data_IF_205591732568
#
_entry.id   IF_205591732568
#
_cell.length_a   1.000
_cell.length_b   1.000
_cell.length_c   1.000
_cell.angle_alpha   90.00
_cell.angle_beta   90.00
_cell.angle_gamma   90.00
#
_symmetry.space_group_name_H-M   'P 1'
#
loop_
_entity.id
_entity.type
_entity.pdbx_description
1 polymer ?
#
# COMPACT_ATOMS: atom_id res chain seq x y z
N UNK A 1 31.78 13.95 -1.11
CA UNK A 1 30.49 14.34 -1.54
C UNK A 1 29.91 13.39 -2.14
N UNK A 2 29.89 12.17 -1.72
CA UNK A 2 29.48 10.79 -2.67
C UNK A 2 28.01 10.43 -1.89
N UNK A 3 27.39 10.89 -0.98
CA UNK A 3 26.61 9.84 -0.19
C UNK A 3 25.28 10.61 -0.49
N UNK A 4 25.46 12.18 -0.72
CA UNK A 4 23.78 12.80 -1.13
C UNK A 4 23.23 12.02 -2.43
N UNK A 5 24.39 11.86 -3.65
CA UNK A 5 23.69 11.37 -4.99
C UNK A 5 23.27 9.93 -5.13
N UNK A 6 23.32 9.23 -3.55
CA UNK A 6 22.62 7.59 -3.74
C UNK A 6 21.03 7.58 -2.80
N UNK A 7 20.86 8.43 -1.89
CA UNK A 7 20.14 8.72 -0.97
C UNK A 7 18.51 8.46 -2.09
N UNK A 8 18.14 9.96 -3.44
CA UNK A 8 17.26 9.92 -3.95
C UNK A 8 16.51 8.63 -4.65
N UNK A 9 17.75 7.52 -5.13
CA UNK A 9 17.10 6.40 -5.32
C UNK A 9 16.74 5.43 -4.83
N UNK A 10 17.46 4.93 -3.45
CA UNK A 10 17.02 4.42 -2.19
C UNK A 10 16.28 4.67 -2.31
N UNK A 11 15.69 5.77 -1.81
CA UNK A 11 14.21 6.16 -1.48
C UNK A 11 13.01 5.76 -2.30
N UNK A 12 13.32 5.71 -3.43
CA UNK A 12 12.39 5.34 -4.17
C UNK A 12 12.06 3.82 -4.35
N UNK A 13 13.03 2.58 -4.27
CA UNK A 13 12.79 1.51 -4.13
C UNK A 13 12.48 1.09 -2.70
N UNK A 14 12.69 2.17 -1.53
CA UNK A 14 12.20 1.78 -0.81
C UNK A 14 10.11 2.13 -0.64
N UNK A 15 9.96 2.62 -1.22
CA UNK A 15 8.74 3.49 -1.73
C UNK A 15 7.98 2.00 -2.63
N UNK A 16 9.08 1.75 -3.46
CA UNK A 16 8.22 0.40 -4.26
C UNK A 16 7.84 -0.84 -3.69
N UNK A 17 8.99 -1.09 -2.52
CA UNK A 17 9.17 -2.52 -1.91
C UNK A 17 7.95 -2.03 -0.71
N UNK A 18 7.27 -1.00 -0.28
CA UNK A 18 6.34 -0.66 0.25
C UNK A 18 5.33 -0.72 -0.41
N UNK A 19 4.87 0.00 -1.56
CA UNK A 19 4.01 -0.57 -2.18
C UNK A 19 3.61 -2.18 -2.68
N UNK A 20 4.49 -2.88 -2.43
CA UNK A 20 4.38 -4.21 -2.97
C UNK A 20 4.42 -5.05 -1.84
N UNK A 21 4.86 -4.64 -0.73
CA UNK A 21 4.31 -5.27 1.15
C UNK A 21 2.74 -5.09 0.99
N UNK A 22 2.45 -3.73 0.76
CA UNK A 22 0.85 -3.14 0.81
C UNK A 22 -0.14 -4.34 -0.06
N UNK A 23 0.66 -4.38 -1.39
CA UNK A 23 -0.11 -5.49 -2.27
C UNK A 23 0.01 -6.79 -1.66
N UNK A 24 0.77 -7.48 -1.33
CA UNK A 24 0.82 -8.33 -0.75
C UNK A 24 0.20 -9.19 0.78
N UNK A 25 -0.34 -7.84 1.31
CA UNK A 25 -0.71 -7.78 2.56
C UNK A 25 -2.15 -7.26 2.27
N UNK A 26 -2.47 -7.00 1.30
CA UNK A 26 -3.57 -6.27 0.77
C UNK A 26 -5.05 -6.78 1.79
N UNK A 27 -5.32 -7.98 1.54
CA UNK A 27 -5.94 -8.96 2.56
C UNK A 27 -6.21 -8.92 3.85
N UNK A 28 -5.40 -9.31 3.81
CA UNK A 28 -4.76 -8.94 5.52
C UNK A 28 -5.12 -7.77 6.07
N UNK A 29 -4.52 -6.59 5.72
CA UNK A 29 -4.45 -5.17 6.15
C UNK A 29 -6.14 -4.76 5.45
N UNK A 30 -7.24 -5.57 5.04
CA UNK A 30 -8.58 -5.14 4.69
C UNK A 30 -9.40 -5.97 5.99
N UNK A 31 -9.06 -7.32 6.17
CA UNK A 31 -9.76 -7.64 7.40
C UNK A 31 -8.85 -6.85 8.75
N UNK A 32 -7.91 -6.30 8.92
CA UNK A 32 -7.44 -5.98 9.95
C UNK A 32 -8.59 -4.96 10.38
N UNK A 33 -8.01 -3.76 8.59
CA UNK A 33 -9.15 -2.74 9.05
C UNK A 33 -10.65 -2.87 9.41
N UNK A 34 -11.57 -4.07 9.63
CA UNK A 34 -13.03 -3.90 9.38
C UNK A 34 -12.70 -4.50 10.76
N UNK A 35 -12.19 -5.33 11.56
CA UNK A 35 -12.16 -6.03 12.63
C UNK A 35 -12.16 -4.40 13.90
N UNK A 36 -11.50 -3.36 13.52
CA UNK A 36 -10.81 -2.61 13.75
C UNK A 36 -12.14 -1.90 14.05
N UNK A 37 -13.00 -1.32 12.33
CA UNK A 37 -14.37 -0.61 12.66
C UNK A 37 -15.49 -1.21 13.40
N UNK A 38 -14.76 -2.83 13.47
CA UNK A 38 -16.37 -3.48 14.20
C UNK A 38 -16.08 -3.39 15.68
N UNK A 39 -15.07 -3.24 16.39
CA UNK A 39 -14.48 -2.72 18.10
C UNK A 39 -14.86 -1.82 18.23
N UNK A 40 -14.81 -0.45 17.36
CA UNK A 40 -14.53 0.65 17.73
C UNK A 40 -15.95 1.31 16.97
N UNK A 41 -16.78 0.61 16.51
CA UNK A 41 -18.53 1.05 16.51
C UNK A 41 -19.08 0.31 17.39
N UNK A 42 -18.66 -0.90 17.86
CA UNK A 42 -19.43 -2.06 19.28
C UNK A 42 -21.05 -2.57 17.64
N UNK A 43 -20.88 -2.02 16.43
CA UNK A 43 -21.67 -3.22 15.68
C UNK A 43 -21.22 -4.29 14.82
N UNK A 44 -22.14 -5.51 15.25
CA UNK A 44 -22.05 -6.24 14.54
C UNK A 44 -22.65 -5.92 12.68
N UNK A 45 -21.74 -6.38 11.88
CA UNK A 45 -22.29 -6.02 10.45
C UNK A 45 -22.88 -7.24 9.76
N UNK A 46 -24.02 -7.05 9.55
CA UNK A 46 -24.48 -8.43 8.93
C UNK A 46 -23.50 -8.85 7.77
N UNK A 47 -23.57 -10.43 7.17
CA UNK A 47 -22.90 -10.75 6.28
C UNK A 47 -22.56 -10.41 4.83
N UNK A 48 -24.08 -9.97 4.37
CA UNK A 48 -23.82 -8.77 3.67
C UNK A 48 -22.99 -7.86 3.71
N UNK A 49 -23.13 -7.09 4.09
CA UNK A 49 -22.77 -5.52 4.43
C UNK A 49 -21.07 -5.92 4.31
N UNK A 50 -20.78 -6.91 5.56
CA UNK A 50 -19.08 -6.98 5.95
C UNK A 50 -18.16 -7.78 4.49
N UNK A 51 -18.96 -8.19 3.73
CA UNK A 51 -18.59 -8.90 2.45
C UNK A 51 -18.10 -7.79 1.79
N UNK A 52 -19.43 -6.90 1.17
CA UNK A 52 -19.09 -5.51 0.98
C UNK A 52 -18.09 -4.46 0.93
N UNK A 53 -17.80 -4.32 2.64
CA UNK A 53 -16.87 -3.25 3.19
C UNK A 53 -15.82 -3.84 2.69
N UNK A 54 -15.31 -5.47 3.09
CA UNK A 54 -14.46 -5.94 2.57
C UNK A 54 -13.56 -5.88 1.38
N UNK A 55 -14.61 -5.98 0.81
CA UNK A 55 -13.99 -6.52 -1.07
C UNK A 55 -13.64 -4.39 -0.89
N UNK A 56 -14.40 -3.58 -0.91
CA UNK A 56 -13.75 -2.16 -0.69
C UNK A 56 -12.84 -1.38 -0.13
N UNK A 57 -12.22 -2.23 1.10
CA UNK A 57 -11.17 -2.20 1.73
C UNK A 57 -10.13 -2.60 1.17
N UNK A 58 -10.20 -4.08 0.71
CA UNK A 58 -9.40 -4.90 -0.57
C UNK A 58 -9.22 -3.91 -1.62
N UNK A 59 -10.05 -3.74 -2.54
CA UNK A 59 -9.67 -2.39 -3.72
C UNK A 59 -8.95 -0.78 -2.94
N UNK A 60 -9.37 -0.31 -1.96
CA UNK A 60 -8.55 0.74 -1.71
C UNK A 60 -7.14 -0.07 -1.47
N UNK A 61 -7.00 -1.09 -0.65
CA UNK A 61 -5.42 -1.26 -0.55
C UNK A 61 -4.36 -1.98 -1.42
N UNK A 62 -5.05 -2.22 -2.45
CA UNK A 62 -4.43 -2.82 -4.17
C UNK A 62 -4.17 -1.53 -4.79
N UNK A 63 -5.41 -0.15 -4.45
CA UNK A 63 -5.01 1.10 -5.51
C UNK A 63 -3.86 1.46 -4.48
N UNK A 64 -3.75 1.62 -3.46
CA UNK A 64 -3.10 2.27 -2.69
C UNK A 64 -1.36 1.92 -2.78
N UNK A 65 -1.42 0.34 -2.94
CA UNK A 65 0.13 -0.39 -3.27
C UNK A 65 0.41 -0.22 -4.72
N UNK A 66 -0.43 0.17 -5.19
CA UNK A 66 -0.35 0.21 -6.83
C UNK A 66 0.17 1.29 -6.98
N UNK A 67 -0.52 2.45 -6.14
CA UNK A 67 0.11 3.76 -6.66
C UNK A 67 1.60 4.13 -6.14
N UNK A 68 1.92 3.67 -4.98
CA UNK A 68 3.32 3.25 -4.23
C UNK A 68 4.27 2.87 -5.08
N UNK A 69 3.93 1.36 -5.46
CA UNK A 69 4.58 0.96 -6.51
C UNK A 69 5.24 1.08 -7.96
N UNK A 70 4.19 2.36 -8.20
CA UNK A 70 4.53 2.55 -9.79
C UNK A 70 4.89 4.01 -9.41
N UNK A 71 4.96 4.66 -8.66
CA UNK A 71 5.66 5.85 -7.78
C UNK A 71 7.28 5.53 -7.91
N UNK A 72 7.17 4.61 -6.68
CA UNK A 72 8.52 4.29 -6.58
C UNK A 72 9.15 3.43 -7.76
N UNK A 73 8.49 2.73 -8.54
CA UNK A 73 9.09 2.01 -9.62
C UNK A 73 9.84 2.88 -10.82
N UNK A 74 8.57 4.04 -11.27
CA UNK A 74 9.29 5.27 -12.19
C UNK A 74 10.63 6.27 -11.55
N UNK A 75 9.87 6.73 -10.45
CA UNK A 75 11.15 7.21 -9.94
C UNK A 75 12.39 6.93 -9.70
N UNK A 76 12.78 5.41 -9.34
CA UNK A 76 13.66 4.79 -9.38
C UNK A 76 14.28 4.68 -10.67
N UNK A 77 13.71 4.25 -11.60
CA UNK A 77 13.98 3.98 -13.04
C UNK A 77 14.48 5.64 -13.92
N UNK A 78 13.97 6.62 -13.47
CA UNK A 78 13.87 7.73 -13.78
C UNK A 78 15.22 8.14 -13.40
N UNK A 79 15.74 8.05 -12.10
CA UNK A 79 16.66 8.50 -11.53
C UNK A 79 17.80 7.85 -12.19
N UNK A 80 17.93 6.27 -12.38
CA UNK A 80 19.10 5.56 -12.83
C UNK A 80 19.40 5.81 -14.19
N UNK A 81 18.23 6.49 -15.52
CA UNK A 81 18.56 6.47 -16.17
C UNK A 81 19.32 8.43 -16.38
N UNK A 82 19.33 8.90 -15.42
CA UNK A 82 19.98 9.97 -15.22
C UNK A 82 21.77 10.27 -14.73
N UNK A 83 22.12 9.30 -14.69
CA UNK A 83 23.37 9.03 -14.77
C UNK A 83 24.19 8.63 -15.65
#
# INVERSE_FOLDING_TARGET
MMVKKYLKPIFFWVLFILGILILSRSVKLAYREISNFMIDRGIGLNKDLYTLFLEQCIKKNILIGLILSILGGFGGLINMNKK
#
